data_IF_936663308777
#
_entry.id   IF_936663308777
#
_cell.length_a   1.000
_cell.length_b   1.000
_cell.length_c   1.000
_cell.angle_alpha   90.00
_cell.angle_beta   90.00
_cell.angle_gamma   90.00
#
_symmetry.space_group_name_H-M   'P 1'
#
loop_
_entity.id
_entity.type
_entity.pdbx_description
1 polymer ?
#
# COMPACT_ATOMS: atom_id res chain seq x y z
N UNK A 1 12.94 -47.20 -3.52
CA UNK A 1 13.47 -45.88 -3.05
C UNK A 1 14.43 -45.27 -4.22
N UNK A 2 14.03 -44.04 -4.48
CA UNK A 2 14.71 -43.52 -5.75
C UNK A 2 14.50 -42.23 -5.31
N UNK A 3 15.35 -41.03 -4.24
CA UNK A 3 15.67 -39.71 -4.44
C UNK A 3 14.98 -39.04 -5.84
N UNK A 4 14.74 -38.38 -6.55
CA UNK A 4 14.63 -37.17 -7.40
C UNK A 4 15.37 -35.47 -6.70
N UNK A 5 16.14 -35.32 -7.09
CA UNK A 5 16.55 -33.94 -6.59
C UNK A 5 16.30 -32.90 -7.53
N UNK A 6 15.30 -32.14 -7.46
CA UNK A 6 14.74 -30.60 -7.61
C UNK A 6 15.83 -29.78 -7.50
N UNK A 7 16.72 -29.28 -8.47
CA UNK A 7 17.57 -28.19 -8.64
C UNK A 7 16.80 -27.06 -9.28
N UNK A 8 16.46 -26.53 -8.40
CA UNK A 8 15.52 -25.28 -9.23
C UNK A 8 16.00 -23.98 -8.68
N UNK A 9 16.52 -23.49 -10.27
CA UNK A 9 17.35 -22.12 -10.21
C UNK A 9 16.54 -21.10 -10.20
N UNK A 10 16.59 -20.39 -8.99
CA UNK A 10 15.61 -19.11 -8.66
C UNK A 10 16.37 -18.10 -9.71
N UNK A 11 15.67 -17.06 -10.42
CA UNK A 11 16.12 -16.47 -11.00
C UNK A 11 15.98 -14.96 -10.57
N UNK A 12 17.23 -14.19 -9.87
CA UNK A 12 16.38 -13.25 -9.28
C UNK A 12 16.09 -12.37 -10.51
N UNK A 13 15.10 -11.41 -10.19
CA UNK A 13 14.39 -10.38 -10.69
C UNK A 13 15.35 -9.03 -10.08
N UNK A 14 16.83 -8.75 -10.77
CA UNK A 14 16.93 -7.31 -10.19
C UNK A 14 16.58 -6.07 -10.39
N UNK A 15 15.96 -5.57 -9.49
CA UNK A 15 14.89 -4.20 -9.46
C UNK A 15 16.49 -3.38 -9.09
N UNK A 16 17.07 -2.56 -10.21
CA UNK A 16 17.87 -2.10 -10.00
C UNK A 16 16.86 -0.47 -9.10
N UNK A 17 17.48 -0.41 -7.60
CA UNK A 17 17.05 0.95 -7.06
C UNK A 17 17.97 1.71 -7.76
N UNK A 18 17.92 2.65 -8.19
CA UNK A 18 18.91 3.94 -8.41
C UNK A 18 18.68 4.90 -7.24
N UNK A 19 19.32 4.86 -6.10
CA UNK A 19 19.16 5.72 -5.61
C UNK A 19 19.18 7.08 -5.80
N UNK A 20 18.57 7.72 -6.45
CA UNK A 20 19.21 9.14 -6.55
C UNK A 20 19.27 9.74 -5.61
N UNK A 21 20.60 10.68 -4.72
CA UNK A 21 20.30 11.10 -3.50
C UNK A 21 19.40 12.30 -3.70
N UNK A 22 18.59 12.52 -2.68
CA UNK A 22 17.63 13.98 -2.96
C UNK A 22 18.64 15.15 -2.70
N UNK A 23 18.51 15.99 -3.30
CA UNK A 23 18.66 17.00 -3.32
C UNK A 23 19.08 17.51 -1.73
N UNK A 24 19.79 17.99 -1.33
CA UNK A 24 19.47 18.26 0.06
C UNK A 24 19.02 20.04 -0.04
N UNK A 25 18.01 20.24 -0.73
CA UNK A 25 17.63 21.69 -0.43
C UNK A 25 17.58 21.81 1.00
N UNK A 26 18.00 23.11 1.39
CA UNK A 26 17.33 23.70 2.48
C UNK A 26 16.82 24.40 2.62
N UNK A 27 15.32 23.76 2.88
CA UNK A 27 14.17 24.80 3.10
C UNK A 27 14.51 25.79 3.54
N UNK A 28 14.37 27.16 3.64
CA UNK A 28 14.06 28.33 4.27
C UNK A 28 12.55 28.02 4.97
N UNK A 29 12.99 28.27 6.54
CA UNK A 29 12.37 28.01 7.42
C UNK A 29 10.85 29.37 7.20
N UNK A 30 10.27 28.63 6.29
CA UNK A 30 8.74 29.15 6.27
C UNK A 30 7.93 29.53 7.71
N UNK A 31 7.32 31.03 7.64
CA UNK A 31 6.66 30.98 9.11
C UNK A 31 5.53 30.97 8.84
N UNK A 32 4.97 29.92 8.18
CA UNK A 32 3.58 29.32 7.94
C UNK A 32 3.74 27.90 8.79
N UNK A 33 2.53 27.60 9.68
CA UNK A 33 2.56 26.49 10.65
C UNK A 33 2.66 25.32 9.12
N UNK A 34 2.95 24.24 9.61
CA UNK A 34 2.82 23.02 8.65
C UNK A 34 1.46 22.95 7.87
N UNK A 35 0.42 22.85 8.92
CA UNK A 35 -1.44 22.86 8.18
C UNK A 35 -0.96 23.72 6.84
N UNK A 36 -1.10 25.03 7.34
CA UNK A 36 -1.19 26.03 6.45
C UNK A 36 -0.03 25.91 5.14
N UNK A 37 0.59 25.10 4.97
CA UNK A 37 1.50 24.50 3.55
C UNK A 37 0.83 23.06 2.69
N UNK A 38 -0.07 22.59 3.55
CA UNK A 38 -0.56 21.32 2.91
C UNK A 38 -1.56 21.61 2.03
N UNK A 39 -1.26 20.85 0.53
CA UNK A 39 -1.88 21.25 -0.74
C UNK A 39 -2.75 19.65 -0.91
N UNK A 40 -3.55 19.34 -1.77
CA UNK A 40 -3.83 18.70 -2.47
C UNK A 40 -2.67 17.97 -3.08
N UNK A 41 -2.14 18.63 -3.51
CA UNK A 41 -1.05 18.39 -4.76
C UNK A 41 0.51 17.63 -3.62
N UNK A 42 0.73 18.22 -2.40
CA UNK A 42 2.05 17.83 -1.94
C UNK A 42 1.69 16.57 -0.72
N UNK A 43 0.55 16.72 -0.14
CA UNK A 43 0.22 15.78 0.95
C UNK A 43 1.02 14.27 1.06
N UNK A 44 0.86 13.74 -0.12
CA UNK A 44 1.77 12.44 0.00
C UNK A 44 3.15 12.89 -1.15
N UNK A 45 3.75 13.40 -1.05
CA UNK A 45 4.93 13.64 -1.66
C UNK A 45 6.60 13.26 -0.68
N UNK A 46 6.17 13.07 0.04
CA UNK A 46 7.20 12.48 1.16
C UNK A 46 8.15 13.59 1.66
N UNK A 47 8.91 13.37 2.34
CA UNK A 47 9.52 14.86 3.43
C UNK A 47 8.91 15.18 4.77
N UNK A 48 9.57 15.90 5.08
CA UNK A 48 8.99 16.73 7.01
C UNK A 48 7.29 16.70 6.56
N UNK A 49 6.75 17.48 5.47
CA UNK A 49 5.15 17.90 5.09
C UNK A 49 4.63 16.78 5.36
N UNK A 50 4.92 15.92 4.38
CA UNK A 50 3.99 14.43 4.29
C UNK A 50 4.24 13.72 5.95
N UNK A 51 5.22 13.59 6.42
CA UNK A 51 5.46 12.81 7.67
C UNK A 51 4.38 13.39 8.82
N UNK A 52 4.56 14.94 8.77
CA UNK A 52 3.30 15.61 9.90
C UNK A 52 2.21 15.58 9.49
N UNK A 53 1.53 15.58 8.15
CA UNK A 53 0.10 14.77 7.67
C UNK A 53 0.01 13.26 8.12
N UNK A 54 1.15 12.39 7.92
CA UNK A 54 0.61 10.71 8.22
C UNK A 54 0.18 11.09 9.59
N UNK A 55 1.06 11.52 10.94
CA UNK A 55 0.50 12.02 12.52
C UNK A 55 -0.65 13.13 12.88
N UNK A 56 -1.44 13.57 11.64
CA UNK A 56 -2.13 14.81 11.78
C UNK A 56 -3.18 14.17 11.00
N UNK A 57 -3.75 13.66 10.05
CA UNK A 57 -5.21 13.33 9.32
C UNK A 57 -5.73 13.96 9.40
N UNK A 58 -6.55 13.60 10.82
CA UNK A 58 -7.96 14.37 11.02
C UNK A 58 -7.88 15.94 11.38
N UNK A 59 -6.86 16.53 11.07
CA UNK A 59 -6.80 18.25 11.11
C UNK A 59 -6.76 18.51 9.34
N UNK A 60 -5.91 17.80 8.49
CA UNK A 60 -6.05 18.00 6.86
C UNK A 60 -7.17 17.12 6.11
N UNK A 61 -8.13 16.32 6.47
CA UNK A 61 -8.62 15.48 5.92
C UNK A 61 -10.22 15.18 6.10
N UNK A 62 -11.49 15.45 6.27
CA UNK A 62 -12.46 15.13 6.68
C UNK A 62 -12.76 13.85 7.38
N UNK A 63 -12.43 13.68 8.91
CA UNK A 63 -12.49 12.05 9.51
C UNK A 63 -13.72 12.43 10.10
N UNK A 64 -14.05 10.60 10.47
CA UNK A 64 -14.63 10.19 11.50
C UNK A 64 -14.35 9.72 12.58
N UNK A 65 -14.56 9.59 13.81
CA UNK A 65 -14.19 8.67 14.64
C UNK A 65 -14.90 7.30 15.13
N UNK A 66 -13.78 6.58 14.75
CA UNK A 66 -13.99 4.81 15.32
C UNK A 66 -13.91 4.77 16.29
N UNK A 67 -15.11 4.59 17.18
CA UNK A 67 -13.99 4.52 18.39
C UNK A 67 -13.97 3.00 18.89
N UNK A 68 -13.44 2.64 19.61
CA UNK A 68 -13.33 1.43 20.13
C UNK A 68 -14.18 0.55 20.99
N UNK A 69 -14.80 -0.73 20.50
CA UNK A 69 -15.20 -1.52 21.55
C UNK A 69 -15.12 -2.06 22.74
N UNK A 70 -15.82 -2.16 23.63
CA UNK A 70 -15.09 -3.21 25.07
C UNK A 70 -13.90 -2.76 25.41
N UNK A 71 -13.17 -3.67 26.68
CA UNK A 71 -12.38 -3.41 27.93
C UNK A 71 -10.94 -3.52 26.71
N UNK A 72 -9.78 -2.75 27.33
CA UNK A 72 -8.66 -3.01 27.06
C UNK A 72 -8.17 -4.34 26.63
N UNK A 73 -7.04 -4.62 26.23
CA UNK A 73 -6.69 -5.75 25.80
C UNK A 73 -4.63 -5.57 26.18
N UNK A 74 -4.41 -5.52 27.36
CA UNK A 74 -2.79 -5.46 27.31
C UNK A 74 -2.10 -6.64 26.86
N UNK A 75 -1.08 -6.56 25.72
CA UNK A 75 -0.48 -7.32 25.54
C UNK A 75 0.81 -7.52 26.31
N UNK A 76 1.14 -8.10 26.86
CA UNK A 76 2.71 -8.78 27.76
C UNK A 76 3.59 -8.22 27.08
N UNK A 77 4.60 -7.54 27.51
CA UNK A 77 5.75 -7.30 26.86
C UNK A 77 6.89 -8.32 27.52
N UNK A 78 7.63 -8.45 26.84
CA UNK A 78 9.16 -9.42 26.57
C UNK A 78 9.91 -9.18 25.69
N UNK A 79 10.65 -7.85 25.61
CA UNK A 79 11.73 -7.00 25.01
C UNK A 79 12.74 -8.10 24.79
N UNK A 80 13.46 -7.89 23.47
CA UNK A 80 14.41 -9.20 22.77
C UNK A 80 15.41 -8.24 22.33
N UNK A 81 16.45 -7.88 22.82
CA UNK A 81 17.68 -6.90 21.83
C UNK A 81 18.44 -7.84 20.70
N UNK A 82 17.80 -9.36 20.94
CA UNK A 82 18.31 -10.07 19.67
C UNK A 82 17.67 -9.77 18.18
N UNK A 83 16.20 -9.20 18.47
CA UNK A 83 15.54 -8.63 17.91
C UNK A 83 15.91 -7.33 16.58
N UNK A 84 16.44 -6.82 18.06
CA UNK A 84 17.02 -5.24 17.23
C UNK A 84 18.24 -5.55 16.52
N UNK A 85 18.75 -6.47 16.85
CA UNK A 85 20.21 -6.87 16.53
C UNK A 85 20.27 -7.67 15.34
N UNK A 86 18.91 -7.94 14.37
CA UNK A 86 18.81 -9.04 13.29
C UNK A 86 19.78 -7.91 12.14
N UNK A 87 20.45 -8.76 11.28
CA UNK A 87 21.27 -8.27 10.25
C UNK A 87 20.23 -8.21 8.88
N UNK A 88 20.25 -7.23 8.70
CA UNK A 88 19.00 -7.11 6.99
C UNK A 88 20.06 -6.58 6.41
N UNK A 89 19.70 -7.30 4.85
CA UNK A 89 20.73 -6.48 3.42
C UNK A 89 19.88 -5.52 3.47
N UNK A 90 20.65 -4.59 2.72
CA UNK A 90 19.76 -3.77 1.69
C UNK A 90 20.27 -4.09 0.22
N UNK A 91 19.74 -3.34 -0.89
CA UNK A 91 20.23 -4.07 -2.30
C UNK A 91 20.57 -3.44 -2.97
N UNK A 92 22.07 -2.21 -2.11
CA UNK A 92 23.30 -2.04 -2.25
C UNK A 92 24.46 -3.57 -1.63
N UNK A 93 23.67 -4.11 -0.89
CA UNK A 93 24.66 -5.38 -0.47
C UNK A 93 25.01 -4.90 0.61
N UNK A 94 25.10 -3.56 1.47
CA UNK A 94 25.31 -3.50 2.62
C UNK A 94 24.59 -3.99 3.53
N UNK A 95 25.04 -4.15 5.11
CA UNK A 95 24.38 -4.74 6.27
C UNK A 95 23.84 -3.62 7.32
N UNK A 96 22.47 -3.56 7.82
CA UNK A 96 21.96 -2.95 8.84
C UNK A 96 21.51 -3.52 9.35
N UNK A 97 21.38 -3.21 11.20
CA UNK A 97 20.69 -3.52 11.60
C UNK A 97 19.07 -3.47 11.95
N UNK A 98 18.45 -4.07 12.55
CA UNK A 98 17.29 -3.84 12.30
C UNK A 98 16.55 -2.57 13.45
N UNK A 99 17.29 -2.33 14.43
CA UNK A 99 18.04 -0.84 15.31
C UNK A 99 18.21 -0.04 14.20
N UNK A 100 19.03 -0.02 13.40
CA UNK A 100 19.66 0.83 12.59
C UNK A 100 18.71 1.39 11.77
N UNK A 101 17.81 0.46 10.92
CA UNK A 101 16.92 0.64 9.70
C UNK A 101 15.73 1.02 10.48
N UNK A 102 15.40 0.87 11.65
CA UNK A 102 14.22 1.89 12.41
C UNK A 102 14.76 3.70 12.31
N UNK A 103 15.71 3.34 13.11
CA UNK A 103 16.59 4.95 13.31
C UNK A 103 16.75 5.61 12.48
N UNK A 104 16.74 5.31 11.53
CA UNK A 104 17.38 5.93 9.67
C UNK A 104 16.39 6.94 9.41
N UNK A 105 15.23 7.68 10.66
CA UNK A 105 14.49 8.40 9.78
C UNK A 105 13.48 8.32 9.01
N UNK A 106 13.21 6.93 8.35
CA UNK A 106 12.16 6.48 7.54
C UNK A 106 11.11 6.07 8.21
N UNK A 107 11.44 5.65 9.44
CA UNK A 107 10.85 4.61 10.11
C UNK A 107 10.03 5.42 11.18
N UNK A 108 8.58 5.45 11.20
CA UNK A 108 7.81 6.39 12.62
C UNK A 108 7.53 5.43 13.35
N UNK A 109 7.15 4.38 13.66
CA UNK A 109 7.06 3.05 14.84
C UNK A 109 6.95 1.88 14.09
N UNK A 110 7.70 0.71 15.06
CA UNK A 110 8.23 -0.90 14.39
C UNK A 110 7.60 -1.05 15.71
N UNK A 111 6.47 -2.37 15.55
CA UNK A 111 6.53 -3.02 16.39
C UNK A 111 6.43 -4.26 15.76
N UNK A 112 7.02 -5.20 17.20
CA UNK A 112 7.41 -6.83 16.55
C UNK A 112 6.02 -7.74 17.91
N UNK A 113 4.65 -8.80 17.13
CA UNK A 113 4.51 -9.59 18.54
C UNK A 113 4.74 -10.98 17.99
N UNK A 114 5.04 -11.89 18.92
CA UNK A 114 5.47 -12.88 19.00
C UNK A 114 4.73 -13.65 19.88
N UNK A 115 3.83 -14.39 19.58
CA UNK A 115 3.36 -15.32 20.41
C UNK A 115 2.56 -14.54 21.55
N UNK A 116 1.88 -13.92 21.22
CA UNK A 116 0.84 -13.17 21.73
C UNK A 116 2.19 -12.23 22.76
N UNK A 117 3.08 -11.49 22.63
CA UNK A 117 3.83 -10.76 23.49
C UNK A 117 4.32 -9.56 23.04
N UNK A 118 4.70 -8.61 22.79
CA UNK A 118 5.76 -7.76 22.55
C UNK A 118 7.21 -8.35 22.46
N UNK A 119 7.78 -8.49 21.47
CA UNK A 119 9.23 -8.69 21.74
C UNK A 119 10.01 -7.83 21.29
N UNK A 120 9.70 -6.68 20.65
CA UNK A 120 10.45 -5.30 19.92
C UNK A 120 9.39 -4.47 19.54
N UNK A 121 9.59 -3.11 20.23
CA UNK A 121 8.94 -1.63 19.92
C UNK A 121 9.94 -0.55 19.63
N UNK A 122 10.28 0.23 19.25
CA UNK A 122 10.56 1.58 18.57
C UNK A 122 9.52 2.36 18.01
N UNK A 123 9.52 3.44 18.26
CA UNK A 123 9.01 4.70 18.17
C UNK A 123 9.72 5.93 18.12
N UNK A 124 10.78 6.21 16.69
CA UNK A 124 11.32 6.87 17.31
C UNK A 124 11.01 8.62 16.26
N UNK A 125 9.96 8.85 15.77
CA UNK A 125 9.35 10.12 15.51
C UNK A 125 7.20 9.59 16.18
N UNK A 126 6.94 9.07 17.01
CA UNK A 126 6.01 9.37 17.06
C UNK A 126 5.97 8.95 18.56
N UNK A 127 4.43 8.77 19.66
CA UNK A 127 4.53 8.27 20.73
C UNK A 127 3.85 6.41 20.67
N UNK A 128 4.06 5.95 21.42
CA UNK A 128 2.73 4.83 21.20
C UNK A 128 1.19 4.82 21.09
N UNK A 129 0.54 6.04 21.40
CA UNK A 129 -0.46 6.11 21.37
C UNK A 129 -0.77 7.05 20.45
N UNK A 130 0.23 7.65 19.38
CA UNK A 130 -0.23 8.40 18.38
C UNK A 130 -0.96 8.04 17.13
N UNK A 131 -1.83 8.72 16.41
CA UNK A 131 -2.28 8.10 15.68
C UNK A 131 -1.26 8.15 14.12
N UNK A 132 -1.34 7.28 13.65
CA UNK A 132 -0.75 7.36 12.45
C UNK A 132 -1.39 6.59 11.14
N UNK A 133 -1.94 7.46 9.72
CA UNK A 133 -1.81 6.85 8.35
C UNK A 133 -1.69 5.47 8.29
N UNK A 134 -2.63 4.48 7.73
CA UNK A 134 -2.19 3.50 7.80
C UNK A 134 -2.00 3.40 6.01
N UNK A 135 -2.46 4.19 5.08
CA UNK A 135 -2.80 3.93 3.34
C UNK A 135 -3.62 2.78 3.03
N UNK A 136 -3.36 2.37 2.12
CA UNK A 136 -3.58 0.49 1.97
C UNK A 136 -4.27 -0.32 3.32
N UNK A 137 -3.26 0.02 4.13
CA UNK A 137 -3.43 -1.53 5.06
C UNK A 137 -5.39 -1.16 5.11
N UNK A 138 -5.54 -0.05 5.48
CA UNK A 138 -7.52 0.33 5.61
C UNK A 138 -8.55 -0.79 5.08
N UNK A 139 -7.52 -1.19 3.51
CA UNK A 139 -8.36 -2.37 2.89
C UNK A 139 -8.59 -3.37 3.39
N UNK A 140 -7.67 -4.02 4.35
CA UNK A 140 -7.91 -5.28 4.66
C UNK A 140 -9.22 -5.30 5.97
N UNK A 141 -9.06 -4.23 6.66
CA UNK A 141 -10.09 -3.73 7.66
C UNK A 141 -11.87 -4.00 6.89
N UNK A 142 -11.97 -3.63 6.02
CA UNK A 142 -13.11 -3.36 5.22
C UNK A 142 -13.29 -4.66 4.40
N UNK A 143 -12.16 -5.29 3.93
CA UNK A 143 -12.29 -6.80 3.41
C UNK A 143 -12.54 -7.61 4.45
N UNK A 144 -12.25 -7.72 5.97
CA UNK A 144 -12.50 -8.40 7.09
C UNK A 144 -14.44 -8.03 7.02
N UNK A 145 -14.16 -6.80 7.50
CA UNK A 145 -16.26 -6.64 7.20
C UNK A 145 -16.90 -6.98 6.38
N UNK A 146 -16.15 -7.11 5.41
CA UNK A 146 -17.53 -7.35 3.98
C UNK A 146 -17.22 -9.19 4.04
N UNK A 147 -15.98 -9.82 4.49
CA UNK A 147 -16.75 -11.33 4.66
C UNK A 147 -17.58 -11.15 6.02
N UNK A 148 -17.67 -10.82 7.16
CA UNK A 148 -18.89 -11.26 8.19
C UNK A 148 -19.66 -11.28 7.23
N UNK A 149 -20.35 -10.00 6.92
CA UNK A 149 -21.97 -9.92 6.35
C UNK A 149 -21.62 -10.63 5.18
N UNK A 150 -20.90 -11.28 4.51
CA UNK A 150 -20.83 -12.44 3.45
C UNK A 150 -21.51 -13.52 4.46
N UNK A 151 -20.49 -14.20 5.28
CA UNK A 151 -20.84 -15.15 6.13
C UNK A 151 -22.12 -15.01 7.05
N UNK A 152 -22.40 -14.07 7.55
CA UNK A 152 -24.04 -13.69 8.07
C UNK A 152 -25.17 -13.52 6.85
N UNK A 153 -24.93 -14.47 5.72
CA UNK A 153 -25.83 -14.21 4.18
C UNK A 153 -26.18 -12.86 3.90
N UNK A 154 -25.73 -11.73 4.76
CA UNK A 154 -26.18 -10.30 4.12
C UNK A 154 -25.86 -9.73 2.71
N UNK A 155 -24.74 -10.55 2.21
CA UNK A 155 -24.12 -9.65 0.73
C UNK A 155 -23.37 -11.41 0.33
N UNK A 156 -23.80 -11.69 -0.76
CA UNK A 156 -23.49 -12.53 -2.13
C UNK A 156 -22.98 -11.59 -3.07
N UNK A 157 -21.21 -11.77 -2.66
CA UNK A 157 -19.99 -11.44 -3.63
C UNK A 157 -20.11 -11.82 -4.91
N UNK A 158 -21.30 -12.66 -5.09
CA UNK A 158 -21.33 -13.14 -6.88
C UNK A 158 -22.15 -12.46 -7.20
N UNK A 159 -22.89 -11.43 -6.75
CA UNK A 159 -23.52 -10.34 -7.54
C UNK A 159 -22.83 -9.41 -7.69
N UNK A 160 -23.28 -8.72 -8.85
CA UNK A 160 -22.76 -7.42 -9.20
C UNK A 160 -22.61 -6.49 -8.51
N UNK A 161 -22.11 -5.11 -8.23
CA UNK A 161 -22.01 -4.60 -7.82
C UNK A 161 -23.21 -3.71 -7.45
N UNK A 162 -24.15 -3.02 -8.59
CA UNK A 162 -24.93 -2.36 -8.83
C UNK A 162 -26.10 -3.07 -7.96
N UNK A 163 -26.25 -4.18 -7.51
CA UNK A 163 -27.27 -4.89 -6.83
C UNK A 163 -27.07 -4.31 -5.28
N UNK A 164 -26.07 -4.04 -4.85
CA UNK A 164 -25.90 -3.34 -3.51
C UNK A 164 -25.54 -1.67 -3.47
N UNK A 165 -25.46 -1.02 -4.37
CA UNK A 165 -24.74 0.63 -4.47
C UNK A 165 -25.52 0.69 -6.37
N UNK A 166 -26.68 1.08 -6.08
CA UNK A 166 -27.69 1.22 -7.12
C UNK A 166 -27.37 2.66 -8.42
N UNK A 167 -26.48 3.53 -7.73
CA UNK A 167 -26.28 4.37 -8.48
C UNK A 167 -25.09 4.25 -9.52
N UNK A 168 -24.11 2.71 -9.41
CA UNK A 168 -23.40 2.32 -10.59
C UNK A 168 -23.79 1.63 -11.32
N UNK A 169 -24.92 1.94 -11.37
CA UNK A 169 -26.01 1.37 -13.17
C UNK A 169 -25.78 2.38 -13.88
N UNK A 170 -24.75 1.36 -15.17
CA UNK A 170 -24.25 2.49 -16.39
C UNK A 170 -22.70 2.86 -16.34
N UNK A 171 -22.74 2.63 -15.32
CA UNK A 171 -20.84 2.78 -15.59
C UNK A 171 -19.75 1.72 -15.39
N UNK A 172 -18.59 2.21 -15.54
CA UNK A 172 -17.53 0.86 -15.67
C UNK A 172 -17.95 0.00 -15.00
N UNK A 173 -18.21 0.07 -13.90
CA UNK A 173 -18.39 -1.15 -12.70
C UNK A 173 -19.29 -1.99 -13.22
N UNK A 174 -20.74 -1.34 -13.71
CA UNK A 174 -22.12 -2.13 -13.91
C UNK A 174 -21.87 -3.48 -14.22
N UNK A 175 -22.18 -4.37 -13.89
CA UNK A 175 -22.03 -6.38 -14.35
C UNK A 175 -20.86 -6.86 -13.78
N UNK A 176 -19.93 -5.92 -13.39
CA UNK A 176 -18.72 -6.52 -12.35
C UNK A 176 -19.19 -6.90 -11.14
N UNK A 177 -19.34 -8.43 -10.78
CA UNK A 177 -18.71 -9.02 -9.59
C UNK A 177 -18.70 -8.71 -8.69
N UNK A 178 -19.14 -8.69 -6.92
CA UNK A 178 -18.24 -7.39 -6.12
C UNK A 178 -17.28 -8.93 -5.38
N UNK A 179 -16.74 -10.18 -5.77
CA UNK A 179 -15.88 -11.44 -5.73
C UNK A 179 -14.66 -10.13 -6.52
N UNK A 180 -14.86 -9.79 -8.14
CA UNK A 180 -13.98 -9.69 -8.53
C UNK A 180 -13.43 -8.04 -8.27
N UNK A 181 -14.31 -7.34 -7.61
CA UNK A 181 -13.81 -6.22 -7.49
C UNK A 181 -12.63 -6.30 -5.98
N UNK A 182 -13.45 -7.11 -5.15
CA UNK A 182 -12.13 -7.19 -3.55
C UNK A 182 -11.08 -8.34 -4.03
N UNK A 183 -11.26 -8.62 -5.06
CA UNK A 183 -10.20 -9.87 -5.61
C UNK A 183 -9.08 -8.89 -6.45
N UNK A 184 -9.32 -7.43 -6.87
CA UNK A 184 -8.79 -6.69 -7.37
C UNK A 184 -8.52 -7.22 -8.99
N UNK A 185 -9.87 -7.63 -9.37
CA UNK A 185 -9.81 -8.74 -10.98
C UNK A 185 -11.11 -7.65 -11.81
N UNK A 186 -11.19 -6.59 -11.29
CA UNK A 186 -12.51 -5.86 -12.16
C UNK A 186 -11.99 -5.66 -13.87
N UNK A 187 -10.73 -5.84 -13.97
CA UNK A 187 -9.90 -5.22 -15.38
C UNK A 187 -10.38 -3.45 -15.47
N UNK A 188 -10.76 -2.72 -14.82
CA UNK A 188 -11.02 -1.38 -15.27
C UNK A 188 -9.56 -1.06 -15.70
N UNK A 189 -9.76 0.15 -16.57
CA UNK A 189 -8.71 1.07 -17.16
C UNK A 189 -8.57 2.28 -15.85
N UNK A 190 -7.88 2.32 -14.49
CA UNK A 190 -7.22 3.39 -13.99
C UNK A 190 -6.14 3.72 -13.90
N UNK A 191 -6.08 5.09 -13.36
CA UNK A 191 -4.71 6.11 -13.54
C UNK A 191 -4.50 5.82 -12.00
N UNK A 192 -3.21 5.61 -11.62
CA UNK A 192 -2.95 5.74 -9.67
C UNK A 192 -1.62 6.81 -9.52
N UNK A 193 -1.91 7.96 -10.96
CA UNK A 193 -0.91 9.34 -10.67
C UNK A 193 -1.49 10.15 -9.40
N UNK A 194 -0.73 10.45 -8.87
CA UNK A 194 -0.80 11.57 -7.35
C UNK A 194 -1.25 12.55 -8.31
N UNK A 195 -1.34 12.82 -9.53
CA UNK A 195 -1.63 14.40 -10.23
C UNK A 195 -2.89 13.89 -11.09
N UNK A 196 -3.77 13.03 -10.34
CA UNK A 196 -5.16 13.19 -10.55
C UNK A 196 -6.31 13.99 -10.72
N UNK A 197 -5.60 15.18 -11.57
CA UNK A 197 -6.51 16.34 -11.56
C UNK A 197 -8.05 15.62 -11.80
N UNK A 198 -8.72 16.02 -11.71
CA UNK A 198 -10.26 16.13 -11.73
C UNK A 198 -10.74 17.09 -12.93
N UNK A 199 -10.95 16.09 -13.93
CA UNK A 199 -11.60 17.33 -14.83
C UNK A 199 -11.59 16.52 -16.19
N UNK A 200 -13.27 16.23 -16.65
CA UNK A 200 -14.14 17.14 -16.28
C UNK A 200 -14.75 16.07 -15.60
N UNK A 201 -15.99 17.12 -14.84
CA UNK A 201 -16.91 16.29 -13.44
C UNK A 201 -17.63 14.97 -13.63
N UNK A 202 -17.03 14.83 -14.63
CA UNK A 202 -18.08 12.87 -14.86
C UNK A 202 -16.88 12.25 -14.53
N UNK A 203 -15.70 12.01 -14.86
CA UNK A 203 -14.41 11.40 -14.73
C UNK A 203 -14.04 11.13 -12.89
N UNK A 204 -14.61 11.69 -12.37
CA UNK A 204 -14.38 11.93 -11.22
C UNK A 204 -14.63 10.52 -10.45
N UNK A 205 -15.83 9.44 -10.89
CA UNK A 205 -15.64 8.45 -10.35
C UNK A 205 -14.88 7.37 -10.27
N UNK A 206 -13.34 7.63 -10.82
CA UNK A 206 -12.30 6.62 -11.42
C UNK A 206 -11.47 6.12 -9.59
N UNK A 207 -11.39 7.26 -9.02
CA UNK A 207 -10.42 7.00 -7.81
C UNK A 207 -11.41 5.60 -6.91
N UNK A 208 -12.40 5.17 -7.33
CA UNK A 208 -13.60 3.96 -6.25
C UNK A 208 -12.60 2.76 -6.48
N UNK A 209 -12.00 2.53 -6.90
CA UNK A 209 -11.11 1.25 -7.32
C UNK A 209 -9.80 1.21 -5.70
N UNK A 210 -9.37 2.69 -5.88
CA UNK A 210 -8.16 2.45 -5.05
C UNK A 210 -9.03 2.86 -3.24
N UNK A 211 -10.55 2.63 -3.14
CA UNK A 211 -11.74 2.60 -1.86
C UNK A 211 -12.00 1.14 -1.78
N UNK A 212 -11.82 0.38 -2.81
CA UNK A 212 -12.24 -1.16 -2.21
C UNK A 212 -10.90 -1.98 -2.31
N UNK A 213 -9.81 -2.24 -2.74
CA UNK A 213 -8.62 -2.90 -2.78
C UNK A 213 -7.83 -2.44 -2.96
N UNK A 214 -6.76 -3.46 -2.83
CA UNK A 214 -4.75 -3.58 -3.62
C UNK A 214 -4.28 -4.63 -3.23
N UNK A 215 -3.44 -6.09 -3.53
CA UNK A 215 -2.44 -5.76 -4.36
C UNK A 215 -2.62 -6.92 -5.29
N UNK A 216 -1.37 -6.90 -6.32
CA UNK A 216 -0.50 -7.68 -6.84
C UNK A 216 -0.61 -8.89 -7.48
N UNK A 217 -0.91 -9.09 -8.84
CA UNK A 217 0.04 -9.62 -9.55
C UNK A 217 0.16 -9.34 -11.16
N UNK A 218 1.36 -9.52 -11.41
CA UNK A 218 1.83 -9.91 -12.82
C UNK A 218 1.47 -9.27 -14.62
N UNK A 219 3.05 -8.63 -14.97
CA UNK A 219 2.90 -8.93 -16.16
C UNK A 219 2.10 -8.34 -17.43
N UNK A 220 1.84 -7.13 -17.69
CA UNK A 220 1.10 -6.64 -19.01
C UNK A 220 2.71 -6.42 -20.00
N UNK A 221 2.63 -7.48 -20.43
CA UNK A 221 4.04 -7.24 -21.87
C UNK A 221 3.98 -6.05 -22.58
N UNK A 222 5.34 -5.38 -22.02
CA UNK A 222 6.03 -4.55 -23.27
C UNK A 222 6.57 -4.84 -24.12
N UNK A 223 6.31 -5.95 -25.25
CA UNK A 223 6.27 -6.46 -25.92
C UNK A 223 5.32 -6.19 -27.19
N UNK A 224 3.82 -5.86 -26.98
CA UNK A 224 2.91 -6.07 -28.00
C UNK A 224 2.42 -4.58 -29.13
N UNK A 225 3.93 -3.84 -28.95
CA UNK A 225 3.74 -2.56 -29.82
C UNK A 225 5.00 -1.99 -31.11
N UNK A 226 5.18 -3.77 -31.39
CA UNK A 226 6.27 -4.04 -32.36
C UNK A 226 5.68 -5.00 -33.37
N UNK A 227 4.51 -5.64 -33.63
CA UNK A 227 3.83 -6.04 -34.54
C UNK A 227 2.69 -5.58 -35.52
N UNK A 228 2.94 -4.43 -35.27
CA UNK A 228 2.54 -3.64 -36.79
C UNK A 228 3.65 -2.70 -37.36
N UNK A 229 4.54 -3.22 -37.76
CA UNK A 229 5.28 -2.70 -39.14
C UNK A 229 6.22 -4.00 -40.03
N UNK A 230 5.71 -4.20 -41.20
CA UNK A 230 6.32 -5.74 -41.60
C UNK A 230 7.61 -5.64 -41.88
N UNK A 231 8.61 -6.33 -41.33
CA UNK A 231 9.49 -6.60 -42.06
C UNK A 231 10.20 -8.39 -41.91
N UNK A 232 10.59 -8.83 -43.34
CA UNK A 232 10.42 -10.21 -43.18
C UNK A 232 11.30 -11.20 -42.73
N UNK A 233 10.37 -12.43 -42.66
CA UNK A 233 10.75 -13.80 -42.46
C UNK A 233 12.15 -13.75 -42.70
N UNK A 234 12.77 -14.81 -42.06
CA UNK A 234 13.95 -15.90 -42.07
C UNK A 234 14.03 -16.81 -40.64
N UNK A 235 13.54 -17.58 -41.32
CA UNK A 235 13.76 -19.15 -40.45
C UNK A 235 15.08 -19.64 -40.69
N UNK A 236 15.49 -20.87 -39.80
CA UNK A 236 16.21 -22.10 -40.20
C UNK A 236 16.65 -22.38 -38.28
N UNK A 237 16.72 -23.61 -38.61
CA UNK A 237 16.47 -24.59 -37.26
C UNK A 237 17.32 -25.35 -36.44
N UNK A 238 16.50 -25.59 -35.46
CA UNK A 238 17.15 -26.73 -34.87
C UNK A 238 18.43 -26.49 -33.12
#
# INVERSE_FOLDING_TARGET
>A
MKLIFFSGLVAFCVWTIVATEAPKSASTPSSESPRAQVTVENWDKGGALSHWVYTHVSEVFPSAVVRRGGAIVDLPVELKSEIGALKLKNADGSEQTLDQFVNNGAVDGCLVVHAGKIVYEKYPTIQPDDLHIIMSVTKAVVLAALAILEDQGKIDLEKPVENFLPELKGSDWAGTRLRDLVDMRSGMEGSETSNGSCAPRRSCRKQREAAICLRFCARSNANDRLARNGLTQAAIPL
#
